data_IF_446294476005
#
_entry.id   IF_446294476005
#
_cell.length_a   1.000
_cell.length_b   1.000
_cell.length_c   1.000
_cell.angle_alpha   90.00
_cell.angle_beta   90.00
_cell.angle_gamma   90.00
#
_symmetry.space_group_name_H-M   'P 1'
#
loop_
_entity.id
_entity.type
_entity.pdbx_description
1 polymer ?
#
# COMPACT_ATOMS: atom_id res chain seq x y z
N UNK A 1 16.14 -47.09 27.42
CA UNK A 1 15.51 -47.50 28.71
C UNK A 1 16.90 -46.54 29.89
N UNK A 2 15.86 -46.33 30.10
CA UNK A 2 16.13 -44.70 31.81
C UNK A 2 15.41 -44.04 31.86
N UNK A 3 13.88 -43.92 32.51
CA UNK A 3 13.32 -43.95 33.70
C UNK A 3 14.56 -42.83 34.46
N UNK A 4 13.78 -41.60 34.88
CA UNK A 4 12.49 -41.33 35.54
C UNK A 4 12.71 -39.78 36.58
N UNK A 5 11.51 -39.35 36.23
CA UNK A 5 10.72 -38.84 37.62
C UNK A 5 10.45 -37.28 37.46
N UNK A 6 8.78 -37.21 37.08
CA UNK A 6 8.00 -36.64 38.17
C UNK A 6 8.35 -36.34 39.30
N UNK A 7 8.30 -34.81 39.57
CA UNK A 7 7.58 -34.47 41.16
C UNK A 7 7.19 -33.00 41.44
N UNK A 8 5.77 -32.47 41.05
CA UNK A 8 5.13 -30.80 41.74
C UNK A 8 5.87 -31.10 43.12
N UNK A 9 5.77 -29.32 43.23
CA UNK A 9 4.44 -28.70 44.48
C UNK A 9 4.89 -27.45 45.06
N UNK A 10 3.94 -26.65 44.65
CA UNK A 10 3.72 -25.07 45.08
C UNK A 10 4.79 -24.64 46.41
N UNK A 11 4.80 -23.33 46.14
CA UNK A 11 4.55 -22.08 47.29
C UNK A 11 4.27 -20.99 46.85
N UNK A 12 3.26 -20.56 47.20
CA UNK A 12 2.76 -19.33 47.28
C UNK A 12 2.89 -18.54 48.39
N UNK A 13 2.70 -17.25 48.52
CA UNK A 13 2.97 -16.25 49.49
C UNK A 13 2.43 -14.59 48.73
N UNK A 14 1.32 -14.38 49.28
CA UNK A 14 0.71 -12.61 49.26
C UNK A 14 1.70 -12.10 50.40
N UNK A 15 1.91 -11.01 49.87
CA UNK A 15 1.90 -9.54 50.60
C UNK A 15 1.93 -8.28 50.10
N UNK A 16 0.43 -7.83 50.17
CA UNK A 16 0.20 -6.65 49.62
C UNK A 16 0.72 -5.22 50.92
N UNK A 17 1.42 -4.23 50.06
CA UNK A 17 1.13 -3.04 51.35
C UNK A 17 1.30 -1.54 50.40
N UNK A 18 -0.27 -1.18 50.61
CA UNK A 18 -0.67 0.16 50.41
C UNK A 18 -0.09 1.25 51.35
N UNK A 19 0.17 2.12 50.65
CA UNK A 19 1.03 3.53 50.88
C UNK A 19 0.36 4.74 50.41
N UNK A 20 -0.65 5.08 50.39
CA UNK A 20 -1.36 6.55 50.24
C UNK A 20 -0.38 7.79 49.21
N UNK A 21 -1.20 8.54 48.38
CA UNK A 21 -1.67 9.47 47.59
C UNK A 21 -1.44 10.99 48.50
N UNK A 22 -0.19 11.74 48.33
CA UNK A 22 -0.70 13.30 48.66
C UNK A 22 -0.98 13.79 47.08
N UNK A 23 -1.88 14.57 47.18
CA UNK A 23 -2.53 15.36 45.92
C UNK A 23 -1.50 16.80 45.35
N UNK A 24 -1.72 17.24 44.31
CA UNK A 24 -2.25 18.37 43.44
C UNK A 24 -1.62 18.38 42.27
N UNK A 25 -2.62 18.30 41.09
CA UNK A 25 -3.44 19.26 40.79
C UNK A 25 -3.64 20.07 40.02
N UNK A 26 -4.41 19.56 38.51
CA UNK A 26 -5.31 20.80 38.08
C UNK A 26 -6.03 19.83 36.87
N UNK A 27 -7.40 19.90 36.65
CA UNK A 27 -8.53 19.72 35.96
C UNK A 27 -8.07 20.44 34.31
N UNK A 28 -8.65 20.13 33.44
CA UNK A 28 -9.47 20.35 31.96
C UNK A 28 -10.56 19.07 31.98
N UNK A 29 -11.57 19.68 31.47
CA UNK A 29 -12.48 18.44 31.13
C UNK A 29 -13.02 18.23 29.39
N UNK A 30 -13.30 17.36 29.41
CA UNK A 30 -13.72 16.40 28.18
C UNK A 30 -15.31 16.50 28.55
N UNK A 31 -15.98 17.06 27.23
CA UNK A 31 -17.41 16.98 27.49
C UNK A 31 -18.20 16.24 26.48
N UNK A 32 -18.85 15.27 26.94
CA UNK A 32 -19.50 14.20 26.00
C UNK A 32 -20.54 14.57 25.23
N UNK A 33 -21.01 14.01 23.58
CA UNK A 33 -22.16 13.92 23.03
C UNK A 33 -21.90 13.01 22.53
N UNK A 34 -22.95 12.06 21.82
CA UNK A 34 -24.20 12.14 22.08
C UNK A 34 -24.83 10.76 22.75
N UNK A 35 -26.23 10.83 22.84
CA UNK A 35 -27.36 9.68 21.84
C UNK A 35 -28.41 9.68 22.99
N UNK A 36 -29.71 10.07 21.92
CA UNK A 36 -30.79 10.07 22.42
C UNK A 36 -31.79 10.22 20.95
N UNK A 37 -32.61 9.52 20.98
CA UNK A 37 -33.47 9.57 19.51
C UNK A 37 -34.93 9.62 20.20
N UNK A 38 -35.45 10.16 19.32
CA UNK A 38 -36.60 9.97 19.29
C UNK A 38 -37.87 11.00 18.27
N UNK A 39 -38.54 10.88 17.22
CA UNK A 39 -39.08 10.74 16.10
C UNK A 39 -40.03 12.24 16.10
N UNK A 40 -40.32 12.72 15.17
CA UNK A 40 -41.85 12.80 15.10
C UNK A 40 -42.57 14.00 13.54
N UNK A 41 -43.00 13.88 12.97
CA UNK A 41 -43.62 14.15 11.47
C UNK A 41 -44.45 15.49 11.16
N UNK A 42 -44.23 15.94 9.93
CA UNK A 42 -45.30 16.67 9.51
C UNK A 42 -45.15 18.11 9.57
N UNK A 43 -45.88 18.83 8.26
CA UNK A 43 -46.24 19.83 7.24
C UNK A 43 -46.70 21.21 8.35
N UNK A 44 -46.99 22.28 7.70
CA UNK A 44 -46.97 22.90 6.22
C UNK A 44 -47.22 24.71 6.58
N UNK A 45 -46.69 25.08 5.48
CA UNK A 45 -46.54 26.36 4.87
C UNK A 45 -47.18 28.07 5.48
N UNK A 46 -46.33 28.94 5.19
CA UNK A 46 -46.72 30.08 4.19
C UNK A 46 -45.95 31.30 4.24
N UNK A 47 -45.46 31.73 2.99
CA UNK A 47 -45.68 32.75 2.27
C UNK A 47 -44.60 34.37 3.22
N UNK A 48 -43.89 34.66 1.93
CA UNK A 48 -43.39 36.08 1.99
C UNK A 48 -42.01 36.38 1.03
N UNK A 49 -42.24 37.19 0.25
CA UNK A 49 -41.47 37.73 -1.33
C UNK A 49 -40.40 38.75 -1.39
N UNK A 50 -39.86 38.99 -2.52
CA UNK A 50 -38.99 39.53 -3.04
C UNK A 50 -37.47 38.94 -3.04
N UNK A 51 -36.99 38.91 -3.67
CA UNK A 51 -36.98 39.70 -5.58
C UNK A 51 -35.90 39.02 -6.50
N UNK A 52 -36.36 39.08 -7.88
CA UNK A 52 -35.97 38.73 -9.05
C UNK A 52 -34.19 38.96 -9.68
N UNK A 53 -33.78 37.53 -10.25
CA UNK A 53 -33.77 37.26 -11.76
C UNK A 53 -32.04 36.78 -11.82
N UNK A 54 -32.36 36.00 -12.65
CA UNK A 54 -32.95 35.08 -14.11
C UNK A 54 -32.62 33.42 -13.63
N UNK A 55 -33.58 32.34 -13.49
CA UNK A 55 -33.80 30.98 -13.75
C UNK A 55 -33.16 31.18 -14.98
N UNK A 56 -31.79 29.97 -15.24
CA UNK A 56 -32.11 29.39 -16.56
C UNK A 56 -30.64 28.35 -16.04
N UNK A 57 -31.20 27.22 -16.31
CA UNK A 57 -30.42 25.64 -16.97
C UNK A 57 -29.53 24.94 -15.70
N UNK A 58 -30.03 24.35 -15.10
CA UNK A 58 -29.73 23.07 -14.90
C UNK A 58 -28.76 22.33 -16.31
N UNK A 59 -27.28 22.53 -16.16
CA UNK A 59 -27.20 21.74 -17.55
C UNK A 59 -26.01 20.83 -16.53
N UNK A 60 -26.50 19.42 -16.46
CA UNK A 60 -27.17 18.14 -17.53
C UNK A 60 -25.15 18.02 -17.79
N UNK A 61 -24.60 17.21 -17.43
CA UNK A 61 -23.08 16.88 -17.68
C UNK A 61 -22.92 17.04 -19.25
N UNK A 62 -22.08 17.58 -20.22
CA UNK A 62 -21.41 16.96 -21.14
C UNK A 62 -19.91 17.46 -21.10
N UNK A 63 -18.67 16.71 -21.29
CA UNK A 63 -17.86 16.91 -21.44
C UNK A 63 -17.23 16.85 -23.17
N UNK A 64 -18.10 17.58 -24.05
CA UNK A 64 -17.83 17.92 -25.47
C UNK A 64 -17.61 18.97 -25.45
N UNK A 65 -16.64 19.39 -25.74
CA UNK A 65 -15.90 20.58 -25.95
C UNK A 65 -14.50 20.26 -26.85
N UNK A 66 -14.25 20.76 -28.22
CA UNK A 66 -13.25 20.87 -28.83
C UNK A 66 -13.06 19.09 -29.51
N UNK A 67 -14.54 18.11 -30.24
CA UNK A 67 -14.32 17.32 -30.80
C UNK A 67 -13.75 15.66 -29.92
N UNK A 68 -13.55 16.05 -28.51
CA UNK A 68 -13.06 14.74 -28.04
C UNK A 68 -13.95 14.91 -26.25
N UNK A 69 -14.26 13.35 -26.24
CA UNK A 69 -14.82 12.59 -25.11
C UNK A 69 -14.41 12.21 -24.03
N UNK A 70 -15.03 12.45 -22.37
CA UNK A 70 -14.46 11.76 -22.12
C UNK A 70 -14.39 10.31 -21.70
N UNK A 71 -13.01 9.73 -21.14
CA UNK A 71 -13.45 8.29 -21.16
C UNK A 71 -13.40 7.44 -19.59
N UNK A 72 -14.65 7.56 -19.34
CA UNK A 72 -14.81 7.49 -18.02
C UNK A 72 -14.76 6.18 -16.89
N UNK A 73 -14.33 5.57 -17.40
CA UNK A 73 -13.60 4.27 -17.44
C UNK A 73 -12.10 4.14 -16.75
N UNK A 74 -11.57 5.06 -17.34
CA UNK A 74 -10.15 5.64 -17.32
C UNK A 74 -9.46 6.97 -16.91
N UNK A 75 -10.81 7.74 -16.32
CA UNK A 75 -10.66 9.12 -14.99
C UNK A 75 -10.92 8.61 -13.77
N UNK A 76 -10.36 9.51 -12.80
CA UNK A 76 -9.95 8.86 -11.55
C UNK A 76 -9.40 9.63 -10.70
N UNK A 77 -10.03 9.92 -9.51
CA UNK A 77 -9.55 10.81 -8.07
C UNK A 77 -8.32 9.60 -8.03
N UNK A 78 -7.44 10.77 -7.94
CA UNK A 78 -5.76 10.83 -7.96
C UNK A 78 -5.09 11.34 -6.72
N UNK A 79 -4.55 10.99 -5.51
CA UNK A 79 -3.77 12.01 -4.37
C UNK A 79 -1.94 11.22 -5.13
N UNK A 80 -1.28 12.67 -6.18
CA UNK A 80 -0.23 12.57 -6.74
C UNK A 80 0.71 13.73 -5.44
N UNK A 81 1.72 13.12 -5.27
CA UNK A 81 2.83 13.70 -4.48
C UNK A 81 3.82 14.95 -5.62
N UNK A 82 3.89 16.22 -5.49
CA UNK A 82 3.26 16.66 -4.57
C UNK A 82 1.96 17.68 -4.99
N UNK A 83 1.21 17.13 -5.66
CA UNK A 83 -0.10 18.17 -5.96
C UNK A 83 -1.13 17.70 -4.98
N UNK A 84 -1.34 16.99 -4.53
CA UNK A 84 -2.16 16.48 -3.40
C UNK A 84 -3.27 15.85 -4.42
N UNK A 85 -4.58 15.65 -4.00
CA UNK A 85 -6.38 15.19 -4.47
C UNK A 85 -6.17 15.67 -5.65
N UNK A 86 -6.31 15.50 -6.98
CA UNK A 86 -6.46 15.62 -8.49
C UNK A 86 -7.51 14.38 -9.06
N UNK A 87 -8.41 14.76 -10.05
CA UNK A 87 -8.36 14.63 -11.15
C UNK A 87 -7.76 14.05 -12.20
N UNK A 88 -7.44 13.04 -12.46
CA UNK A 88 -6.64 12.52 -13.50
C UNK A 88 -7.87 12.22 -14.67
N UNK A 89 -8.05 12.88 -15.92
CA UNK A 89 -9.09 12.81 -16.95
C UNK A 89 -8.74 12.52 -18.56
N UNK A 90 -8.99 11.19 -18.82
CA UNK A 90 -8.80 10.82 -19.74
C UNK A 90 -9.92 11.03 -20.87
N UNK A 91 -9.51 11.57 -22.14
CA UNK A 91 -10.06 12.06 -23.27
C UNK A 91 -9.60 11.44 -24.40
N UNK A 92 -11.06 10.79 -25.60
CA UNK A 92 -10.94 10.23 -26.75
C UNK A 92 -11.44 10.89 -28.03
N UNK A 93 -10.87 11.34 -28.71
CA UNK A 93 -11.71 11.65 -30.27
C UNK A 93 -13.04 10.95 -30.13
N UNK A 94 -14.07 12.04 -30.13
CA UNK A 94 -15.21 11.84 -30.60
C UNK A 94 -15.45 10.35 -31.74
N UNK A 95 -15.12 11.18 -32.99
CA UNK A 95 -14.97 10.50 -34.17
C UNK A 95 -13.87 10.10 -34.20
N UNK A 96 -13.85 8.90 -33.48
CA UNK A 96 -12.02 7.12 -33.61
C UNK A 96 -12.32 7.01 -35.08
N UNK A 97 -13.01 6.71 -35.93
CA UNK A 97 -13.49 5.76 -37.04
C UNK A 97 -12.36 6.37 -38.12
N UNK A 98 -12.75 8.11 -37.92
CA UNK A 98 -12.19 8.63 -39.13
C UNK A 98 -11.03 9.59 -38.25
N UNK A 99 -10.77 9.90 -37.68
CA UNK A 99 -10.43 10.36 -36.81
C UNK A 99 -8.65 9.88 -36.27
N UNK A 100 -7.96 10.90 -37.15
CA UNK A 100 -5.92 11.00 -36.36
C UNK A 100 -5.87 11.27 -35.17
N UNK A 101 -6.51 11.99 -34.52
CA UNK A 101 -6.40 12.45 -33.01
C UNK A 101 -5.81 11.90 -32.09
N UNK A 102 -5.00 12.14 -31.04
CA UNK A 102 -4.40 11.54 -30.11
C UNK A 102 -5.56 11.35 -28.93
N UNK A 103 -5.42 10.38 -27.71
CA UNK A 103 -5.86 10.83 -26.39
C UNK A 103 -5.41 12.37 -25.80
N UNK A 104 -6.35 13.03 -25.12
CA UNK A 104 -5.81 13.98 -24.34
C UNK A 104 -5.81 13.87 -23.12
N UNK A 105 -4.91 13.60 -22.27
CA UNK A 105 -4.95 13.60 -20.59
C UNK A 105 -4.66 15.06 -19.85
N UNK A 106 -5.55 14.53 -19.04
CA UNK A 106 -5.67 15.90 -17.60
C UNK A 106 -5.25 15.43 -16.64
N UNK A 107 -4.89 16.97 -16.08
CA UNK A 107 -4.90 16.77 -14.35
C UNK A 107 -5.88 17.56 -13.78
N UNK A 108 -6.97 17.55 -13.24
CA UNK A 108 -8.09 18.98 -12.54
C UNK A 108 -7.67 18.65 -11.56
N UNK A 109 -8.13 20.07 -10.59
CA UNK A 109 -8.46 20.34 -9.47
C UNK A 109 -9.90 20.60 -9.73
N UNK A 110 -10.77 20.30 -8.82
CA UNK A 110 -12.27 20.21 -8.62
C UNK A 110 -12.52 20.18 -10.79
N UNK A 111 -12.86 21.27 -11.28
CA UNK A 111 -13.26 22.01 -12.53
C UNK A 111 -12.30 22.12 -13.09
N UNK A 112 -10.72 22.99 -13.05
CA UNK A 112 -10.15 23.43 -12.89
C UNK A 112 -9.05 22.58 -13.45
N UNK A 113 -8.43 22.85 -15.06
CA UNK A 113 -7.17 22.08 -15.38
C UNK A 113 -6.01 22.77 -15.05
N UNK A 114 -5.14 22.12 -14.28
CA UNK A 114 -4.18 22.31 -13.74
C UNK A 114 -2.71 21.58 -14.49
N UNK A 115 -2.98 20.82 -15.42
CA UNK A 115 -2.10 20.17 -16.27
C UNK A 115 -2.84 19.91 -17.51
N UNK A 116 -1.99 19.85 -18.74
CA UNK A 116 -2.48 18.81 -19.79
C UNK A 116 -0.77 18.04 -20.23
N UNK A 117 -0.88 16.91 -20.21
CA UNK A 117 0.31 15.86 -20.34
C UNK A 117 0.67 16.38 -22.33
N UNK A 118 1.72 16.07 -21.79
CA UNK A 118 2.57 16.51 -23.36
C UNK A 118 1.81 14.66 -24.41
N UNK A 119 1.57 15.17 -25.71
CA UNK A 119 1.16 14.18 -26.24
C UNK A 119 2.59 13.69 -27.19
N UNK A 120 2.90 12.42 -27.25
CA UNK A 120 3.74 11.68 -28.50
C UNK A 120 4.29 12.04 -29.67
N UNK A 121 3.08 12.44 -30.43
CA UNK A 121 3.03 13.20 -31.63
C UNK A 121 2.40 14.71 -31.78
N UNK A 122 3.58 15.67 -32.59
CA UNK A 122 3.03 16.85 -32.73
C UNK A 122 1.54 17.26 -33.13
N UNK A 123 1.22 18.55 -32.89
CA UNK A 123 -0.67 18.36 -32.29
C UNK A 123 -1.33 17.53 -31.95
N UNK A 124 -0.85 16.27 -31.61
CA UNK A 124 -1.82 15.51 -30.94
C UNK A 124 -2.46 14.67 -32.09
N UNK A 125 -1.79 14.47 -32.94
CA UNK A 125 -2.40 13.73 -34.49
C UNK A 125 -1.13 12.66 -34.70
N UNK A 126 -1.97 11.89 -34.92
CA UNK A 126 -1.18 10.49 -35.54
C UNK A 126 -1.27 9.90 -36.76
N UNK A 127 -0.59 10.40 -37.78
CA UNK A 127 -1.02 10.03 -39.27
C UNK A 127 -1.45 8.65 -39.28
N UNK A 128 -2.15 7.82 -39.55
CA UNK A 128 -2.04 6.19 -39.92
C UNK A 128 -1.89 5.58 -38.77
N UNK A 129 -2.53 5.92 -37.59
CA UNK A 129 -2.70 5.19 -36.68
C UNK A 129 -4.05 5.89 -35.85
N UNK A 130 -4.85 4.76 -35.50
CA UNK A 130 -6.52 5.08 -34.58
C UNK A 130 -6.59 4.91 -33.16
N UNK A 131 -6.31 5.88 -32.42
CA UNK A 131 -6.63 5.18 -31.02
C UNK A 131 -7.63 4.59 -30.97
N UNK A 132 -7.57 2.93 -30.10
CA UNK A 132 -8.68 2.10 -29.97
C UNK A 132 -8.86 2.31 -28.65
N UNK A 133 -8.30 1.92 -27.61
CA UNK A 133 -8.56 2.61 -25.87
C UNK A 133 -7.07 2.84 -25.64
N UNK A 134 -7.46 3.46 -24.54
CA UNK A 134 -6.62 3.39 -23.09
C UNK A 134 -6.88 2.63 -22.44
N UNK A 135 -6.00 1.33 -22.39
CA UNK A 135 -5.75 0.64 -21.65
C UNK A 135 -5.46 0.53 -19.97
N UNK A 136 -4.73 1.70 -19.77
CA UNK A 136 -3.98 1.74 -18.18
C UNK A 136 -4.06 2.79 -18.18
N UNK A 137 -4.09 3.43 -17.00
CA UNK A 137 -3.38 4.19 -16.48
C UNK A 137 -2.69 4.04 -15.18
N UNK A 138 -1.58 4.70 -14.24
CA UNK A 138 -1.52 4.21 -13.35
C UNK A 138 0.11 5.13 -12.92
N UNK A 139 0.13 5.53 -11.39
CA UNK A 139 0.52 6.50 -11.14
C UNK A 139 1.78 6.24 -10.13
N UNK A 140 2.79 5.63 -10.45
CA UNK A 140 3.76 4.97 -9.33
C UNK A 140 4.95 6.16 -8.61
N UNK A 141 5.90 6.01 -8.17
CA UNK A 141 6.84 6.63 -8.75
C UNK A 141 8.04 5.44 -8.76
N UNK A 142 8.77 6.04 -10.05
CA UNK A 142 8.95 4.88 -10.98
C UNK A 142 11.06 5.16 -10.46
N UNK A 143 11.28 6.52 -10.27
CA UNK A 143 12.68 6.70 -10.28
C UNK A 143 12.95 6.94 -8.94
N UNK A 144 12.02 6.81 -7.68
CA UNK A 144 12.06 6.76 -6.53
C UNK A 144 12.51 8.03 -6.10
N UNK A 145 12.31 9.35 -6.53
CA UNK A 145 12.85 10.22 -6.43
C UNK A 145 11.29 11.37 -5.57
N UNK A 146 10.58 10.55 -5.11
CA UNK A 146 9.60 11.05 -3.65
C UNK A 146 8.41 11.58 -4.80
N UNK A 147 8.22 12.09 -6.01
CA UNK A 147 7.02 12.63 -6.76
C UNK A 147 6.63 11.50 -7.82
N UNK A 148 5.04 11.48 -7.60
CA UNK A 148 4.17 10.59 -8.45
C UNK A 148 4.68 11.01 -9.84
N UNK A 149 4.71 10.06 -10.70
CA UNK A 149 5.30 9.63 -12.28
C UNK A 149 3.78 9.40 -12.56
N UNK A 150 3.42 9.38 -14.20
CA UNK A 150 2.76 8.70 -14.53
C UNK A 150 2.90 7.64 -15.62
N UNK A 151 2.28 6.45 -15.98
CA UNK A 151 2.04 5.31 -16.70
C UNK A 151 1.05 5.39 -17.47
N UNK A 152 0.92 5.81 -18.87
CA UNK A 152 -0.18 5.16 -19.57
C UNK A 152 0.09 4.14 -20.76
N UNK A 153 -0.71 3.47 -21.11
CA UNK A 153 -0.87 2.37 -21.84
C UNK A 153 -2.21 2.64 -23.20
N UNK A 154 -1.88 3.38 -23.97
CA UNK A 154 -2.79 3.05 -25.26
C UNK A 154 -2.71 2.01 -26.55
N UNK A 155 -3.29 1.74 -26.98
CA UNK A 155 -3.60 0.90 -27.69
C UNK A 155 -4.52 1.46 -29.00
N UNK A 156 -3.21 1.08 -30.47
CA UNK A 156 -3.32 1.56 -31.82
C UNK A 156 -4.00 0.96 -32.69
N UNK A 157 -4.76 1.06 -33.64
CA UNK A 157 -5.25 0.22 -34.64
C UNK A 157 -4.51 1.05 -36.16
N UNK A 158 -3.05 0.34 -36.62
CA UNK A 158 -2.15 0.74 -37.92
C UNK A 158 -3.30 0.44 -39.16
N UNK A 159 -3.60 2.09 -40.06
CA UNK A 159 -4.02 2.19 -40.94
C UNK A 159 -2.92 2.25 -42.26
N UNK A 160 -1.84 2.19 -42.04
CA UNK A 160 -0.71 2.19 -42.79
C UNK A 160 -0.82 1.69 -43.61
N UNK A 161 -0.32 1.86 -44.94
CA UNK A 161 -0.37 0.76 -46.31
C UNK A 161 0.89 -0.46 -45.98
N UNK A 162 1.18 -0.52 -45.10
CA UNK A 162 2.53 -1.17 -44.66
C UNK A 162 2.50 -2.45 -43.45
N UNK A 163 2.00 -1.56 -42.54
CA UNK A 163 0.65 -2.61 -41.59
C UNK A 163 -1.10 -2.49 -41.18
N UNK A 164 -1.71 -2.38 -41.89
CA UNK A 164 -2.79 -2.22 -42.05
C UNK A 164 -3.65 -3.43 -41.31
N UNK A 165 -4.36 -2.87 -40.60
CA UNK A 165 -5.67 -4.06 -39.77
C UNK A 165 -3.81 -3.93 -38.07
N UNK A 166 -3.12 -3.89 -38.43
CA UNK A 166 -2.08 -4.29 -36.64
C UNK A 166 -2.80 -3.71 -35.69
N UNK A 167 -3.02 -4.14 -34.42
CA UNK A 167 -3.33 -3.30 -33.24
C UNK A 167 -2.04 -3.86 -32.52
N UNK A 168 -1.75 -2.34 -31.65
CA UNK A 168 -0.72 -2.37 -31.01
C UNK A 168 -0.74 -1.86 -29.72
N UNK A 169 -0.52 -1.55 -28.82
CA UNK A 169 0.00 -1.10 -27.89
C UNK A 169 1.12 -0.37 -27.73
N UNK A 170 1.22 1.37 -27.05
CA UNK A 170 2.24 2.15 -27.07
C UNK A 170 2.43 2.41 -25.32
N UNK A 171 3.43 2.15 -24.67
CA UNK A 171 3.61 2.87 -23.42
C UNK A 171 3.93 4.63 -23.02
N UNK A 172 3.35 5.06 -22.75
CA UNK A 172 4.04 6.21 -22.54
C UNK A 172 3.97 6.76 -20.45
N UNK A 173 5.16 7.68 -20.55
CA UNK A 173 6.01 7.16 -19.21
C UNK A 173 6.19 8.70 -18.99
N UNK A 174 5.42 9.43 -18.05
CA UNK A 174 5.50 11.05 -17.83
C UNK A 174 6.21 10.34 -16.40
N UNK A 175 7.67 11.45 -16.08
CA UNK A 175 7.90 11.77 -14.75
C UNK A 175 7.46 13.40 -13.84
N UNK A 176 7.59 12.91 -12.82
CA UNK A 176 6.94 13.58 -12.11
C UNK A 176 8.06 14.62 -11.34
N UNK A 177 7.82 16.10 -10.58
CA UNK A 177 8.71 16.69 -10.40
C UNK A 177 8.17 17.32 -9.08
N UNK A 178 9.47 18.11 -8.08
CA UNK A 178 8.74 18.80 -6.80
C UNK A 178 7.97 20.03 -7.03
N UNK A 179 7.93 20.75 -8.74
CA UNK A 179 6.67 21.72 -9.00
C UNK A 179 5.44 21.20 -9.51
N UNK A 180 5.14 19.67 -9.21
CA UNK A 180 3.86 19.03 -9.30
C UNK A 180 3.83 19.17 -11.62
N UNK A 181 4.87 19.03 -11.87
CA UNK A 181 4.72 19.26 -13.05
C UNK A 181 5.30 17.48 -13.92
N UNK A 182 4.55 17.39 -15.06
CA UNK A 182 5.06 16.17 -15.81
C UNK A 182 5.60 16.07 -16.82
N UNK A 183 6.66 15.63 -17.61
CA UNK A 183 7.64 15.72 -17.96
C UNK A 183 7.48 14.24 -19.02
N UNK A 184 7.35 13.98 -20.76
CA UNK A 184 7.30 13.23 -21.61
C UNK A 184 8.68 12.87 -21.22
N UNK A 185 9.26 11.26 -20.93
CA UNK A 185 10.13 10.37 -21.18
C UNK A 185 10.38 9.82 -22.74
N UNK A 186 10.37 10.45 -23.30
CA UNK A 186 10.05 9.69 -24.72
C UNK A 186 10.94 8.66 -25.30
N UNK A 187 12.26 9.19 -24.89
CA UNK A 187 13.19 7.94 -24.95
C UNK A 187 12.83 6.83 -24.10
N UNK A 188 12.92 6.77 -22.51
CA UNK A 188 12.03 5.77 -22.04
C UNK A 188 10.76 5.05 -22.35
N UNK A 189 10.01 5.67 -22.77
CA UNK A 189 8.66 5.10 -23.65
C UNK A 189 8.97 4.20 -24.77
N UNK A 190 9.85 4.93 -25.85
CA UNK A 190 10.49 4.62 -26.89
C UNK A 190 10.64 2.99 -26.25
N UNK A 191 11.43 2.92 -25.56
CA UNK A 191 12.39 1.99 -25.31
C UNK A 191 11.62 0.74 -24.68
N UNK A 192 10.79 1.11 -23.80
CA UNK A 192 10.14 0.04 -22.69
C UNK A 192 9.15 -0.41 -24.14
N UNK A 193 8.78 0.03 -24.73
CA UNK A 193 7.93 -0.21 -26.06
C UNK A 193 8.49 -1.47 -27.01
N UNK A 194 10.20 -0.96 -27.52
CA UNK A 194 10.43 -2.05 -27.72
C UNK A 194 11.32 -2.91 -27.53
N UNK A 195 11.26 -3.25 -25.63
CA UNK A 195 11.53 -4.42 -25.03
C UNK A 195 10.18 -5.31 -24.53
N UNK A 196 8.96 -4.85 -24.61
CA UNK A 196 8.23 -5.44 -24.01
C UNK A 196 7.18 -5.94 -25.03
N UNK A 197 7.45 -7.25 -24.60
CA UNK A 197 6.14 -8.35 -25.71
C UNK A 197 5.01 -7.70 -25.33
N UNK A 198 4.49 -7.88 -24.49
CA UNK A 198 3.24 -7.42 -23.13
C UNK A 198 3.64 -6.10 -22.90
N UNK A 199 2.52 -4.95 -22.92
CA UNK A 199 2.63 -4.19 -22.34
C UNK A 199 1.28 -4.39 -21.43
N UNK A 200 1.87 -4.10 -20.47
CA UNK A 200 0.98 -4.19 -18.63
C UNK A 200 1.94 -3.24 -17.80
N UNK A 201 0.97 -2.58 -16.79
CA UNK A 201 1.70 -1.96 -15.94
C UNK A 201 2.94 -2.81 -15.49
N UNK A 202 2.83 -3.56 -14.68
CA UNK A 202 3.12 -4.18 -13.99
C UNK A 202 5.06 -5.11 -15.17
N UNK A 203 4.93 -5.06 -16.70
CA UNK A 203 5.81 -5.22 -16.90
C UNK A 203 6.96 -4.03 -17.58
N UNK A 204 5.93 -2.93 -17.67
CA UNK A 204 6.19 -1.57 -17.78
C UNK A 204 7.47 -1.36 -16.34
N UNK A 205 6.67 -1.19 -15.11
CA UNK A 205 7.54 -1.54 -13.73
C UNK A 205 8.80 -2.05 -13.59
N UNK A 206 8.33 -3.36 -14.19
CA UNK A 206 9.66 -4.52 -14.42
C UNK A 206 10.18 -3.81 -14.99
N UNK A 207 10.45 -3.46 -16.44
CA UNK A 207 11.38 -3.33 -17.05
C UNK A 207 12.20 -1.49 -16.95
N UNK A 208 11.35 -0.71 -16.16
CA UNK A 208 11.93 0.65 -15.51
C UNK A 208 12.81 0.04 -14.37
N UNK A 209 12.52 -1.00 -13.43
CA UNK A 209 13.18 -1.83 -12.53
C UNK A 209 14.47 -2.13 -13.08
N UNK A 210 14.62 -3.30 -14.40
CA UNK A 210 15.65 -3.77 -14.67
C UNK A 210 16.62 -2.71 -15.52
N UNK A 211 16.21 -1.49 -15.70
CA UNK A 211 16.99 -0.33 -16.73
C UNK A 211 17.86 -0.07 -15.40
N UNK A 212 17.19 0.07 -13.92
CA UNK A 212 18.03 0.78 -13.51
C UNK A 212 19.19 0.06 -12.86
N UNK A 213 20.63 0.21 -13.82
CA UNK A 213 22.26 0.11 -13.00
C UNK A 213 21.87 1.16 -12.52
N UNK A 214 21.94 1.10 -11.11
CA UNK A 214 21.86 2.28 -9.74
C UNK A 214 23.40 2.44 -10.29
N UNK A 215 23.97 3.54 -10.97
CA UNK A 215 25.03 4.52 -10.93
C UNK A 215 24.82 5.51 -9.88
N UNK A 216 24.89 5.12 -8.56
CA UNK A 216 25.22 5.49 -6.81
C UNK A 216 25.23 4.29 -6.26
N UNK A 217 26.07 3.94 -5.53
CA UNK A 217 26.09 3.11 -4.15
C UNK A 217 24.79 3.35 -3.86
N UNK A 218 23.41 2.61 -3.35
CA UNK A 218 22.10 3.29 -3.37
C UNK A 218 21.81 3.60 -1.42
N UNK A 219 23.24 4.13 -0.96
CA UNK A 219 23.11 4.74 0.74
C UNK A 219 22.67 3.48 1.66
N UNK A 220 21.93 2.74 1.12
CA UNK A 220 21.09 1.71 2.30
C UNK A 220 22.54 1.15 3.34
N UNK A 221 23.82 0.43 3.05
CA UNK A 221 24.25 -0.11 3.45
C UNK A 221 25.09 0.53 5.07
N UNK A 222 25.38 1.62 4.38
CA UNK A 222 25.86 3.08 5.01
C UNK A 222 24.50 3.26 6.01
N UNK A 223 23.40 3.67 5.41
CA UNK A 223 22.15 4.04 6.34
C UNK A 223 22.16 3.03 7.45
N UNK A 224 21.64 2.06 7.07
CA UNK A 224 21.43 0.25 7.74
C UNK A 224 22.59 0.67 8.96
N UNK A 225 24.23 1.22 9.01
CA UNK A 225 25.30 0.34 9.55
C UNK A 225 25.06 1.78 10.79
N UNK A 226 24.60 2.98 10.16
CA UNK A 226 24.57 4.08 11.07
C UNK A 226 23.40 4.04 12.01
N UNK A 227 21.98 3.61 11.29
CA UNK A 227 20.68 3.35 12.12
C UNK A 227 21.32 2.14 13.38
N UNK A 228 21.51 1.36 13.08
CA UNK A 228 22.20 0.09 13.87
C UNK A 228 23.24 0.98 14.64
N UNK A 229 24.51 1.51 14.57
CA UNK A 229 24.91 2.17 15.60
C UNK A 229 24.46 3.16 16.57
N UNK A 230 23.29 3.65 16.63
CA UNK A 230 22.53 4.87 16.74
C UNK A 230 21.70 4.00 17.35
N UNK A 231 21.70 2.96 17.74
CA UNK A 231 20.73 2.23 19.14
C UNK A 231 21.33 2.08 20.29
N UNK A 232 20.26 2.05 21.18
CA UNK A 232 20.76 1.24 22.42
C UNK A 232 20.90 0.12 22.45
N UNK A 233 22.04 -0.90 23.16
CA UNK A 233 21.82 -2.18 23.07
C UNK A 233 20.43 -2.76 23.71
N UNK A 234 19.95 -2.14 24.93
CA UNK A 234 19.38 -2.72 26.09
C UNK A 234 17.55 -3.24 25.47
N UNK A 235 17.12 -2.96 23.99
CA UNK A 235 15.75 -3.14 23.77
C UNK A 235 15.91 -4.39 23.05
N UNK A 236 16.59 -4.67 22.21
CA UNK A 236 16.62 -5.64 21.17
C UNK A 236 17.29 -6.94 21.68
N UNK A 237 16.96 -8.06 21.33
CA UNK A 237 18.15 -9.18 21.34
C UNK A 237 18.85 -9.53 20.39
N UNK A 238 18.44 -9.09 19.52
CA UNK A 238 19.44 -8.84 17.89
C UNK A 238 18.44 -8.65 16.54
N UNK A 239 19.19 -9.11 15.73
CA UNK A 239 18.95 -8.61 14.60
C UNK A 239 18.58 -9.67 12.99
N UNK A 240 18.06 -9.56 12.35
CA UNK A 240 18.24 -10.44 10.79
C UNK A 240 17.79 -9.56 9.92
N UNK A 241 18.30 -10.00 8.66
CA UNK A 241 17.65 -9.39 7.03
C UNK A 241 17.25 -10.67 6.31
N UNK A 242 15.94 -9.73 5.99
CA UNK A 242 14.70 -10.70 5.15
C UNK A 242 14.74 -9.87 3.92
N UNK A 243 14.51 -10.70 3.16
CA UNK A 243 13.72 -9.88 1.71
C UNK A 243 12.51 -10.06 1.52
N UNK A 244 11.64 -8.92 2.29
CA UNK A 244 10.30 -8.95 1.79
C UNK A 244 9.84 -8.66 0.36
N UNK A 245 9.88 -7.62 -0.04
CA UNK A 245 9.97 -7.29 -1.81
C UNK A 245 10.92 -7.91 -2.99
N UNK A 246 10.60 -7.41 -3.75
CA UNK A 246 11.62 -8.53 -5.20
C UNK A 246 12.77 -7.28 -5.25
N UNK A 247 13.34 -6.83 -4.20
CA UNK A 247 14.58 -5.55 -5.15
C UNK A 247 15.77 -5.98 -4.17
N UNK A 248 17.06 -5.73 -4.85
CA UNK A 248 18.14 -6.25 -3.95
C UNK A 248 18.52 -5.69 -2.57
N UNK A 249 17.79 -5.40 -2.08
CA UNK A 249 18.13 -4.64 -0.37
C UNK A 249 17.32 -5.41 0.89
N UNK A 250 17.64 -5.81 1.48
CA UNK A 250 17.23 -6.49 2.77
C UNK A 250 16.57 -5.89 3.30
N UNK A 251 15.11 -5.73 3.96
CA UNK A 251 14.56 -5.10 5.33
C UNK A 251 15.36 -5.81 6.86
N UNK A 252 15.54 -5.10 7.06
CA UNK A 252 16.00 -5.12 8.81
C UNK A 252 14.97 -5.12 9.55
N UNK A 253 15.32 -6.60 9.78
CA UNK A 253 14.32 -6.84 11.30
C UNK A 253 15.54 -6.75 12.52
N UNK A 254 14.39 -5.83 13.29
CA UNK A 254 15.20 -6.22 14.77
C UNK A 254 14.21 -6.63 15.78
N UNK A 255 14.77 -7.87 16.73
CA UNK A 255 14.15 -8.54 17.34
C UNK A 255 14.04 -8.21 19.13
N UNK A 256 12.80 -7.68 19.53
CA UNK A 256 12.44 -7.00 20.98
C UNK A 256 12.89 -8.16 21.73
N UNK A 257 13.01 -7.98 22.68
CA UNK A 257 13.29 -8.77 24.05
C UNK A 257 12.40 -10.00 24.55
N UNK A 258 11.18 -9.25 24.46
CA UNK A 258 9.79 -9.48 24.52
C UNK A 258 8.48 -9.53 23.98
N UNK A 259 7.65 -10.54 24.07
CA UNK A 259 6.23 -10.54 23.37
C UNK A 259 5.54 -8.92 23.03
N UNK A 260 5.66 -7.88 24.35
CA UNK A 260 5.45 -6.51 24.42
C UNK A 260 6.13 -5.76 23.74
N UNK A 261 7.86 -5.75 23.35
CA UNK A 261 8.07 -5.20 22.45
C UNK A 261 7.88 -5.48 20.73
N UNK A 262 7.72 -6.66 20.78
CA UNK A 262 7.59 -7.57 19.34
C UNK A 262 9.07 -7.07 18.79
N UNK A 263 8.75 -6.73 17.19
CA UNK A 263 9.97 -6.74 16.20
C UNK A 263 9.53 -5.76 16.09
N UNK A 264 10.88 -5.07 15.05
CA UNK A 264 10.52 -4.10 14.03
C UNK A 264 10.79 -4.01 12.75
N UNK A 265 10.61 -3.94 11.74
CA UNK A 265 10.51 -3.64 10.76
C UNK A 265 11.33 -2.51 9.99
N UNK A 266 12.28 -2.44 9.58
CA UNK A 266 13.53 -1.14 8.93
C UNK A 266 13.51 -1.51 7.74
N UNK A 267 13.07 -0.97 7.07
CA UNK A 267 13.32 -0.56 5.34
C UNK A 267 13.89 0.51 4.99
N UNK A 268 14.56 0.19 3.53
CA UNK A 268 15.15 1.66 3.03
C UNK A 268 14.53 1.96 1.90
N UNK A 269 13.65 3.51 1.78
CA UNK A 269 13.02 3.81 0.75
C UNK A 269 13.62 4.42 -0.18
N UNK A 270 15.03 4.66 -0.58
CA UNK A 270 16.01 5.80 -1.49
C UNK A 270 16.79 6.41 -0.83
N UNK A 271 15.84 6.90 0.66
CA UNK A 271 16.59 8.31 1.27
C UNK A 271 16.49 8.05 2.47
N UNK A 272 16.18 7.36 3.16
CA UNK A 272 15.96 6.91 4.95
C UNK A 272 15.29 5.16 4.82
N UNK A 273 15.60 5.19 6.11
CA UNK A 273 15.57 4.03 6.95
C UNK A 273 14.09 4.32 7.25
N UNK A 274 13.20 3.87 7.41
CA UNK A 274 11.57 3.41 7.44
C UNK A 274 11.17 2.43 8.19
N UNK A 275 10.80 2.70 9.58
CA UNK A 275 10.37 1.67 10.71
C UNK A 275 9.24 1.40 10.55
N UNK A 276 8.84 0.13 10.85
CA UNK A 276 7.63 -0.40 11.30
C UNK A 276 7.15 -1.81 12.28
N UNK A 277 6.98 -1.07 13.09
CA UNK A 277 6.18 -1.67 13.94
C UNK A 277 5.56 -2.57 13.96
N UNK A 278 5.77 -4.33 14.40
CA UNK A 278 4.65 -5.12 14.57
C UNK A 278 4.52 -5.60 16.08
N UNK A 279 3.50 -5.73 16.16
CA UNK A 279 2.41 -6.14 17.78
C UNK A 279 3.39 -7.06 18.56
N UNK A 280 3.62 -8.23 18.02
CA UNK A 280 4.54 -9.55 19.17
C UNK A 280 5.71 -9.85 18.31
N UNK A 281 6.05 -10.77 18.76
CA UNK A 281 7.58 -11.15 17.97
C UNK A 281 7.98 -12.44 16.91
N UNK A 282 6.52 -13.47 16.69
CA UNK A 282 5.89 -14.23 15.64
C UNK A 282 5.78 -13.18 14.71
N UNK A 283 6.63 -13.26 13.18
CA UNK A 283 5.71 -13.00 12.34
C UNK A 283 6.60 -14.02 10.90
N UNK A 284 5.55 -14.45 9.98
CA UNK A 284 6.31 -14.88 9.19
C UNK A 284 6.69 -13.78 7.67
N UNK A 285 7.10 -14.32 6.55
CA UNK A 285 6.68 -13.46 5.15
C UNK A 285 6.84 -14.69 4.12
N UNK A 286 6.59 -13.87 2.66
CA UNK A 286 7.12 -14.68 1.53
C UNK A 286 8.14 -14.29 0.87
N UNK A 287 8.67 -14.52 1.06
CA UNK A 287 10.18 -13.89 0.27
C UNK A 287 9.97 -13.59 -1.39
N UNK A 288 10.57 -11.68 -1.37
CA UNK A 288 10.17 -11.76 -2.72
C UNK A 288 8.72 -11.35 -3.42
N UNK A 289 7.97 -11.82 -2.55
CA UNK A 289 6.55 -11.74 -2.91
C UNK A 289 5.37 -10.41 -2.47
N UNK A 290 6.59 -9.86 -1.98
CA UNK A 290 5.95 -8.52 -0.62
C UNK A 290 5.18 -8.78 0.44
N UNK A 291 5.28 -9.66 0.94
CA UNK A 291 4.29 -9.81 1.68
C UNK A 291 4.89 -10.44 3.30
N UNK A 292 4.03 -9.78 4.23
CA UNK A 292 4.46 -10.24 5.56
C UNK A 292 3.20 -10.33 6.37
N UNK A 293 3.63 -11.09 7.59
CA UNK A 293 2.33 -12.01 8.41
C UNK A 293 2.32 -11.78 9.71
N UNK A 294 2.03 -10.83 10.69
CA UNK A 294 2.13 -10.96 11.99
C UNK A 294 1.26 -11.66 12.74
N UNK A 295 1.47 -13.03 13.19
CA UNK A 295 0.63 -14.25 13.54
C UNK A 295 0.36 -14.35 15.03
N UNK A 296 -0.05 -13.84 15.64
CA UNK A 296 0.23 -13.90 17.29
C UNK A 296 -0.92 -13.77 17.85
N UNK A 297 -0.70 -13.84 19.65
CA UNK A 297 -2.20 -13.09 20.41
C UNK A 297 -1.74 -13.85 21.53
N UNK A 298 -2.50 -13.55 22.74
CA UNK A 298 -2.51 -13.70 23.97
C UNK A 298 -3.89 -13.81 24.76
N UNK A 299 -4.02 -14.93 25.69
CA UNK A 299 -5.45 -15.20 26.34
C UNK A 299 -6.57 -15.55 25.59
N UNK A 300 -6.34 -16.11 24.67
CA UNK A 300 -7.34 -16.37 23.87
C UNK A 300 -8.06 -15.29 22.78
N UNK A 301 -6.99 -14.65 22.25
CA UNK A 301 -7.20 -14.00 21.11
C UNK A 301 -5.66 -13.70 20.47
N UNK A 302 -6.03 -13.68 19.48
CA UNK A 302 -5.49 -14.22 18.43
C UNK A 302 -5.68 -13.03 16.96
N UNK A 303 -4.20 -13.20 16.06
CA UNK A 303 -4.75 -11.87 15.17
C UNK A 303 -3.68 -13.20 14.17
N UNK A 304 -4.16 -12.58 12.62
CA UNK A 304 -3.12 -12.48 11.50
C UNK A 304 -3.46 -11.40 10.92
N UNK A 305 -2.22 -10.56 10.87
CA UNK A 305 -2.43 -8.98 9.88
C UNK A 305 -1.33 -9.24 8.92
N UNK A 306 -2.25 -9.24 7.51
CA UNK A 306 -1.24 -9.66 6.35
C UNK A 306 -1.13 -8.05 5.70
N UNK A 307 0.72 -7.44 6.02
CA UNK A 307 1.11 -6.34 5.19
C UNK A 307 1.99 -6.79 4.26
N UNK A 308 1.59 -5.29 2.93
CA UNK A 308 2.69 -5.34 1.80
C UNK A 308 3.09 -4.12 2.14
N UNK A 309 4.87 -4.29 1.60
CA UNK A 309 5.73 -3.30 1.85
C UNK A 309 5.53 -2.09 0.48
N UNK A 310 5.32 -1.11 0.85
CA UNK A 310 5.54 -0.06 -0.45
C UNK A 310 6.22 0.99 0.26
N UNK A 311 6.95 2.13 -0.57
CA UNK A 311 8.43 2.59 0.38
C UNK A 311 8.74 2.91 1.53
N UNK A 312 9.26 1.55 1.60
CA UNK A 312 9.98 1.47 3.23
C UNK A 312 8.42 1.18 4.20
N UNK A 313 7.06 1.37 4.01
CA UNK A 313 5.89 1.36 4.93
C UNK A 313 5.40 0.10 4.51
N UNK A 314 4.80 -0.25 5.47
CA UNK A 314 3.96 -1.81 5.76
C UNK A 314 2.65 -1.09 5.68
N UNK A 315 1.83 -1.44 5.02
CA UNK A 315 0.81 -1.63 4.59
C UNK A 315 -0.63 -2.60 5.00
N UNK A 316 -1.55 -2.49 6.00
CA UNK A 316 -2.45 -3.58 6.29
C UNK A 316 -2.98 -4.01 5.35
N UNK A 317 -3.00 -4.74 4.54
CA UNK A 317 -4.01 -5.19 3.08
C UNK A 317 -5.21 -5.97 3.35
N UNK A 318 -5.05 -7.11 4.84
CA UNK A 318 -5.62 -8.28 5.19
C UNK A 318 -5.92 -8.17 6.74
N UNK A 319 -6.95 -8.43 7.56
CA UNK A 319 -6.87 -8.84 9.07
C UNK A 319 -7.88 -10.16 9.38
N UNK A 320 -7.19 -11.07 9.88
CA UNK A 320 -8.09 -11.76 10.70
C UNK A 320 -7.51 -11.70 12.78
N UNK A 321 -8.79 -11.86 13.31
CA UNK A 321 -9.07 -12.14 14.50
C UNK A 321 -9.63 -13.70 14.92
N UNK A 322 -9.57 -13.82 15.65
CA UNK A 322 -10.07 -15.32 16.57
C UNK A 322 -9.47 -15.05 17.92
N UNK A 323 -10.60 -16.39 18.73
CA UNK A 323 -10.45 -16.31 19.98
C UNK A 323 -11.86 -16.09 21.01
N UNK A 324 -11.48 -16.16 22.10
CA UNK A 324 -12.70 -16.19 22.99
C UNK A 324 -13.87 -15.39 22.91
N UNK A 325 -15.06 -15.26 22.27
CA UNK A 325 -15.76 -13.94 22.71
C UNK A 325 -16.16 -13.30 23.71
N UNK A 326 -16.13 -14.30 24.77
CA UNK A 326 -15.70 -13.50 26.47
C UNK A 326 -14.61 -14.17 27.22
N UNK A 327 -13.86 -13.77 27.28
CA UNK A 327 -12.43 -14.58 27.94
C UNK A 327 -12.62 -14.48 29.34
N UNK A 328 -13.57 -13.82 30.16
CA UNK A 328 -13.97 -13.98 31.24
C UNK A 328 -14.63 -14.83 31.66
N UNK A 329 -15.57 -15.81 30.27
CA UNK A 329 -16.37 -16.65 30.83
C UNK A 329 -16.19 -17.76 29.92
N UNK A 330 -15.08 -18.67 29.73
CA UNK A 330 -14.78 -19.59 28.29
C UNK A 330 -15.49 -20.22 28.05
N UNK A 331 -16.34 -20.68 27.27
CA UNK A 331 -17.08 -22.15 26.20
C UNK A 331 -16.23 -23.10 25.86
N UNK A 332 -16.89 -24.18 25.90
CA UNK A 332 -16.35 -25.51 25.52
C UNK A 332 -17.24 -26.37 24.82
N UNK A 333 -16.63 -27.19 23.19
CA UNK A 333 -17.03 -28.23 22.43
C UNK A 333 -17.21 -29.14 23.62
N UNK A 334 -17.84 -30.20 23.06
CA UNK A 334 -18.16 -31.61 23.26
C UNK A 334 -16.81 -32.15 23.91
N UNK A 335 -15.74 -31.97 23.01
CA UNK A 335 -14.70 -32.50 22.96
C UNK A 335 -13.81 -31.68 24.21
N UNK A 336 -14.38 -30.29 24.80
CA UNK A 336 -13.52 -29.63 26.17
C UNK A 336 -12.42 -28.92 25.61
N UNK A 337 -12.50 -28.66 24.11
CA UNK A 337 -11.71 -26.93 23.23
C UNK A 337 -12.69 -26.16 23.71
N UNK A 338 -11.83 -24.87 23.82
CA UNK A 338 -12.33 -23.73 23.71
C UNK A 338 -13.14 -22.98 23.11
N UNK A 339 -14.07 -22.66 22.55
CA UNK A 339 -15.20 -22.11 21.42
C UNK A 339 -14.61 -21.19 20.94
N UNK A 340 -13.89 -21.04 19.76
CA UNK A 340 -13.31 -19.55 19.70
C UNK A 340 -14.28 -19.00 17.89
N UNK A 341 -14.60 -18.16 18.31
CA UNK A 341 -15.51 -16.98 16.85
C UNK A 341 -13.94 -16.53 15.98
N UNK A 342 -14.39 -16.62 14.70
CA UNK A 342 -13.24 -16.04 13.96
C UNK A 342 -13.89 -14.94 12.73
N UNK A 343 -12.95 -13.76 12.50
CA UNK A 343 -13.48 -12.82 12.06
C UNK A 343 -12.23 -12.26 10.70
N UNK A 344 -12.64 -12.49 9.62
CA UNK A 344 -11.72 -12.21 8.45
C UNK A 344 -11.82 -10.39 7.95
N UNK A 345 -11.39 -9.65 7.84
CA UNK A 345 -11.84 -8.31 7.40
C UNK A 345 -12.99 -7.90 7.83
N UNK A 346 -13.24 -8.07 9.26
CA UNK A 346 -14.41 -7.73 9.86
C UNK A 346 -15.71 -8.51 9.50
N UNK A 347 -15.73 -9.46 8.77
CA UNK A 347 -16.54 -10.20 8.79
C UNK A 347 -16.51 -11.61 8.96
N UNK A 348 -17.60 -11.86 10.14
CA UNK A 348 -18.01 -12.82 11.19
C UNK A 348 -17.87 -14.56 10.13
N UNK A 349 -17.28 -15.37 10.30
CA UNK A 349 -17.15 -16.80 9.37
C UNK A 349 -16.45 -17.90 10.03
N UNK A 350 -16.90 -18.91 9.79
CA UNK A 350 -16.42 -19.92 10.41
C UNK A 350 -14.99 -20.41 10.69
N UNK A 351 -14.49 -21.36 11.15
CA UNK A 351 -12.85 -21.82 11.18
C UNK A 351 -12.33 -22.23 10.02
N UNK A 352 -13.19 -22.77 8.84
CA UNK A 352 -12.68 -23.62 7.63
C UNK A 352 -12.42 -22.41 6.66
N UNK A 353 -13.43 -21.41 6.61
CA UNK A 353 -13.65 -20.03 5.94
C UNK A 353 -12.62 -19.34 6.28
N UNK A 354 -12.32 -19.11 7.50
CA UNK A 354 -10.92 -18.39 7.70
C UNK A 354 -9.85 -18.43 7.36
N UNK A 355 -9.69 -20.28 7.63
CA UNK A 355 -8.33 -20.81 7.33
C UNK A 355 -7.95 -20.44 5.31
N UNK A 356 -9.53 -20.88 4.69
CA UNK A 356 -9.45 -20.38 2.80
C UNK A 356 -9.19 -19.12 2.79
N UNK A 357 -9.96 -18.16 3.62
CA UNK A 357 -9.80 -16.48 3.19
C UNK A 357 -8.30 -16.29 3.41
N UNK A 358 -7.74 -16.55 4.95
CA UNK A 358 -6.00 -16.22 4.94
C UNK A 358 -5.08 -16.62 3.58
N UNK A 359 -5.58 -18.01 3.38
CA UNK A 359 -4.34 -19.17 2.35
C UNK A 359 -4.77 -18.29 1.10
N UNK A 360 -5.98 -17.37 1.30
CA UNK A 360 -6.23 -16.81 -0.65
C UNK A 360 -5.42 -15.65 -0.38
N UNK A 361 -5.13 -14.45 0.57
CA UNK A 361 -4.22 -13.67 0.45
C UNK A 361 -2.74 -13.87 1.13
N UNK A 362 -2.26 -14.89 1.51
CA UNK A 362 -1.50 -15.50 2.18
C UNK A 362 -0.89 -16.71 2.27
N UNK A 363 -0.24 -17.28 1.11
CA UNK A 363 0.14 -18.53 0.75
C UNK A 363 0.89 -19.22 1.77
N UNK A 364 0.32 -19.78 2.78
CA UNK A 364 1.09 -20.29 4.04
C UNK A 364 2.38 -21.66 3.75
N UNK A 365 2.13 -21.79 2.49
CA UNK A 365 2.75 -23.08 2.12
C UNK A 365 4.42 -22.34 1.50
N UNK A 366 4.25 -20.92 0.89
CA UNK A 366 5.71 -20.17 0.76
C UNK A 366 6.07 -19.64 1.82
N UNK A 367 5.04 -19.32 2.94
CA UNK A 367 5.90 -18.93 4.31
C UNK A 367 7.01 -19.28 4.61
N UNK A 368 8.00 -17.94 5.20
CA UNK A 368 9.44 -18.32 5.36
C UNK A 368 9.20 -17.48 7.11
N UNK A 369 9.60 -18.99 8.11
CA UNK A 369 9.67 -17.63 9.59
C UNK A 369 10.44 -16.47 9.34
N UNK A 370 10.26 -15.33 10.28
CA UNK A 370 10.97 -14.29 9.88
C UNK A 370 12.39 -13.93 10.63
N UNK A 371 12.74 -15.07 11.70
CA UNK A 371 13.67 -15.60 12.35
C UNK A 371 13.66 -16.68 13.25
N UNK A 372 15.08 -17.56 13.36
CA UNK A 372 14.93 -18.54 14.48
C UNK A 372 15.35 -18.31 15.56
N UNK A 373 14.49 -18.75 16.17
CA UNK A 373 15.10 -18.72 18.06
C UNK A 373 16.08 -18.75 18.42
N UNK A 374 17.33 -18.31 19.21
CA UNK A 374 18.42 -18.27 19.16
C UNK A 374 19.09 -18.37 18.40
N UNK A 375 19.06 -18.00 16.73
CA UNK A 375 20.31 -18.27 15.54
C UNK A 375 19.59 -16.34 15.00
N UNK A 376 19.97 -15.68 16.12
CA UNK A 376 19.58 -13.88 15.23
C UNK A 376 21.06 -13.36 14.99
N UNK A 377 21.71 -12.70 14.43
CA UNK A 377 22.83 -11.17 14.38
C UNK A 377 22.95 -10.46 15.65
N UNK A 378 24.11 -10.81 16.13
CA UNK A 378 24.59 -9.70 16.85
C UNK A 378 24.53 -8.22 15.87
N UNK A 379 24.25 -7.13 16.69
CA UNK A 379 25.01 -5.93 15.95
C UNK A 379 26.15 -5.39 15.14
N UNK A 380 26.78 -6.52 15.91
CA UNK A 380 28.27 -6.45 14.93
C UNK A 380 28.44 -7.34 14.08
N UNK A 381 27.44 -8.79 13.90
CA UNK A 381 27.64 -9.27 12.88
C UNK A 381 26.69 -9.13 11.82
N UNK A 382 25.74 -8.37 12.04
CA UNK A 382 24.67 -7.53 10.80
C UNK A 382 25.37 -6.52 10.49
N UNK A 383 26.38 -5.75 11.03
CA UNK A 383 26.93 -4.66 9.86
C UNK A 383 28.18 -5.31 9.52
N UNK A 384 28.67 -6.19 9.55
CA UNK A 384 29.68 -7.00 9.06
C UNK A 384 29.14 -7.69 7.83
N UNK A 385 27.84 -8.74 8.14
CA UNK A 385 27.17 -8.63 7.06
C UNK A 385 26.82 -7.92 5.95
N UNK A 386 26.08 -6.79 6.21
CA UNK A 386 26.02 -5.82 5.62
C UNK A 386 27.18 -5.18 4.22
N UNK A 387 27.94 -4.97 5.48
CA UNK A 387 29.28 -4.19 4.62
C UNK A 387 30.15 -4.86 3.68
N UNK A 388 29.61 -6.35 3.51
CA UNK A 388 30.16 -7.89 2.85
C UNK A 388 29.05 -8.31 1.51
N UNK A 389 28.05 -7.33 1.72
CA UNK A 389 27.10 -7.38 0.43
C UNK A 389 27.47 -7.12 -0.68
N UNK A 390 26.83 -8.28 -1.65
CA UNK A 390 27.26 -6.90 -3.22
C UNK A 390 25.93 -6.16 -3.59
N UNK A 391 27.06 -5.06 -4.45
CA UNK A 391 25.96 -3.83 -4.55
C UNK A 391 25.23 -4.25 -5.47
#
# INVERSE_FOLDING_TARGET
MKSRNDRWIAAAACIALCGVLTACGQKEKIQDIETTVTSQAEEEQSAGDHDRRPESETLSSDGAENGYRIIEDQTFEANLNPLGEVTFVSFEPEDRANSFADAIFELKDGDRTIAVLEGISRDNIREGERLQKVKAVSFPDYNSDGYSDIIIICSYLSVSETAAGAVYSEVRIYQGSESGTFTLEKGLSKDADAALAEKTVQSVLGFLGAGKKSEAPSGWKQAYIDYIQAQDEEEWDGYQLIYIDDDDIPELVKIGNSEAVGCMIAAWDGGQVVENQLNRLYFSYIEKENLLCNSEGSMDYYYDLVYSLTDGRLSLIASGYYGAGDRSNLEFDEDGNVIYQYEWNGTPMSREEYSQAFNAVYDTSKARDGYEWGQWLTQSQTIQKISEMQQ
#
